data_IF_799337531529
#
_entry.id   IF_799337531529
#
_cell.length_a   1.000
_cell.length_b   1.000
_cell.length_c   1.000
_cell.angle_alpha   90.00
_cell.angle_beta   90.00
_cell.angle_gamma   90.00
#
_symmetry.space_group_name_H-M   'P 1'
#
loop_
_entity.id
_entity.type
_entity.pdbx_description
1 polymer ?
#
# COMPACT_ATOMS: atom_id res chain seq x y z
N UNK A 1 -21.38 -5.04 21.11
CA UNK A 1 -21.88 -4.63 19.72
C UNK A 1 -20.50 -4.76 18.74
N UNK A 2 -20.50 -5.40 17.52
CA UNK A 2 -19.44 -5.52 17.06
C UNK A 2 -19.34 -4.55 15.98
N UNK A 3 -18.43 -3.66 16.19
CA UNK A 3 -18.33 -2.40 15.22
C UNK A 3 -17.63 -2.95 13.73
N UNK A 4 -18.87 -3.32 12.86
CA UNK A 4 -18.81 -3.69 11.45
C UNK A 4 -18.29 -2.42 10.71
N UNK A 5 -16.68 -2.24 11.07
CA UNK A 5 -16.46 -0.88 9.92
C UNK A 5 -16.64 -1.84 8.64
N UNK A 6 -17.51 -0.63 8.07
CA UNK A 6 -17.91 -0.90 6.75
C UNK A 6 -17.34 -0.18 5.89
N UNK A 7 -16.08 -0.65 5.79
CA UNK A 7 -14.40 -0.71 5.21
C UNK A 7 -14.43 -0.14 3.96
N UNK A 8 -15.42 -0.63 2.97
CA UNK A 8 -16.20 -0.30 1.79
C UNK A 8 -16.67 1.06 1.52
N UNK A 9 -17.18 1.66 2.55
CA UNK A 9 -17.61 3.05 2.19
C UNK A 9 -17.16 4.21 2.36
N UNK A 10 -15.53 4.10 2.79
CA UNK A 10 -14.48 4.89 3.59
C UNK A 10 -13.09 5.40 1.97
N UNK A 11 -13.53 5.01 1.01
CA UNK A 11 -12.85 5.18 -0.37
C UNK A 11 -13.85 4.99 -1.35
N UNK A 12 -14.06 6.37 -2.19
CA UNK A 12 -14.97 6.68 -3.29
C UNK A 12 -14.04 5.65 -4.15
N UNK A 13 -14.96 5.19 -5.18
CA UNK A 13 -13.85 4.27 -6.03
C UNK A 13 -12.97 5.16 -6.82
N UNK A 14 -13.39 6.15 -7.28
CA UNK A 14 -12.14 7.00 -8.09
C UNK A 14 -11.01 7.60 -7.43
N UNK A 15 -10.71 7.51 -5.98
CA UNK A 15 -9.13 7.97 -5.48
C UNK A 15 -8.71 6.48 -4.97
N UNK A 16 -9.59 5.32 -4.98
CA UNK A 16 -8.98 3.96 -5.45
C UNK A 16 -8.05 4.07 -6.61
N UNK A 17 -8.93 3.93 -7.86
CA UNK A 17 -8.37 4.01 -8.81
C UNK A 17 -7.07 5.21 -9.53
N UNK A 18 -7.07 6.93 -8.98
CA UNK A 18 -6.03 7.59 -8.82
C UNK A 18 -4.95 7.21 -8.21
N UNK A 19 -4.83 6.12 -7.17
CA UNK A 19 -3.82 5.32 -6.00
C UNK A 19 -3.24 4.69 -7.33
N UNK A 20 -3.98 3.90 -7.75
CA UNK A 20 -3.53 2.85 -8.54
C UNK A 20 -2.80 2.89 -9.77
N UNK A 21 -3.21 4.09 -10.32
CA UNK A 21 -2.77 4.85 -11.36
C UNK A 21 -1.65 5.39 -11.15
N UNK A 22 -1.23 6.06 -9.87
CA UNK A 22 0.22 6.36 -9.48
C UNK A 22 1.11 5.67 -9.14
N UNK A 23 0.80 4.78 -8.32
CA UNK A 23 1.57 3.39 -8.44
C UNK A 23 2.04 2.71 -9.72
N UNK A 24 1.18 2.55 -10.24
CA UNK A 24 1.78 1.95 -11.85
C UNK A 24 2.70 2.88 -12.37
N UNK A 25 2.98 3.88 -12.19
CA UNK A 25 3.85 5.31 -12.69
C UNK A 25 5.41 4.64 -12.11
N UNK A 26 5.56 4.06 -10.79
CA UNK A 26 6.60 3.30 -10.12
C UNK A 26 7.15 2.09 -10.57
N UNK A 27 8.14 2.01 -11.51
CA UNK A 27 8.80 1.41 -12.02
C UNK A 27 9.88 0.34 -11.25
N UNK A 28 10.37 0.95 -10.36
CA UNK A 28 11.45 0.41 -9.65
C UNK A 28 11.04 0.60 -7.91
N UNK A 29 11.79 -0.24 -7.28
CA UNK A 29 11.44 -0.29 -5.66
C UNK A 29 11.85 0.86 -5.26
N UNK A 30 12.35 1.47 -5.66
CA UNK A 30 12.87 3.11 -4.81
C UNK A 30 11.98 3.71 -5.43
N UNK A 31 11.09 3.53 -5.87
CA UNK A 31 10.35 4.69 -6.51
C UNK A 31 9.09 4.39 -6.03
N UNK A 32 8.72 3.31 -5.55
CA UNK A 32 7.57 2.54 -4.96
C UNK A 32 7.76 2.92 -2.97
N UNK A 33 8.97 2.91 -3.02
CA UNK A 33 9.46 3.08 -1.41
C UNK A 33 9.09 4.78 -1.18
N UNK A 34 9.87 5.54 -1.78
CA UNK A 34 9.81 6.97 -1.99
C UNK A 34 8.34 7.39 -2.08
N UNK A 35 7.55 6.97 -2.76
CA UNK A 35 5.70 7.02 -2.53
C UNK A 35 5.57 6.84 -1.32
N UNK A 36 5.63 5.63 -0.82
CA UNK A 36 5.17 4.95 0.24
C UNK A 36 5.15 6.27 1.66
N UNK A 37 6.64 6.56 1.62
CA UNK A 37 6.98 7.67 2.27
C UNK A 37 6.08 9.11 2.34
N UNK A 38 6.09 9.00 1.09
CA UNK A 38 5.55 10.41 1.01
C UNK A 38 3.81 10.31 0.87
N UNK A 39 3.32 9.23 0.52
CA UNK A 39 1.99 9.12 1.13
C UNK A 39 1.67 8.52 2.72
N UNK A 40 2.21 7.90 3.49
CA UNK A 40 2.32 7.53 4.85
C UNK A 40 2.18 9.15 5.66
N UNK A 41 3.30 9.66 5.05
CA UNK A 41 3.26 11.25 5.84
C UNK A 41 2.09 12.12 5.86
N UNK A 42 1.61 12.25 4.21
CA UNK A 42 0.24 13.00 4.14
C UNK A 42 -1.27 12.12 4.21
N UNK A 43 -1.16 10.80 4.68
CA UNK A 43 -3.02 10.11 5.10
C UNK A 43 -2.47 9.93 6.33
N UNK A 44 -4.18 9.40 6.43
CA UNK A 44 -3.93 8.84 8.13
C UNK A 44 -3.68 7.37 8.32
N UNK A 45 -4.10 6.65 6.81
CA UNK A 45 -3.77 5.23 6.78
C UNK A 45 -2.76 5.08 5.99
N UNK A 46 -1.94 4.22 6.71
CA UNK A 46 -0.77 4.05 5.37
C UNK A 46 -1.00 3.15 4.84
N UNK A 47 -0.21 2.92 3.81
CA UNK A 47 -0.38 2.67 2.21
C UNK A 47 -0.39 0.84 1.91
N UNK A 48 0.09 0.69 3.11
CA UNK A 48 0.18 -1.20 2.64
C UNK A 48 -1.07 -1.44 3.18
N UNK A 49 -2.48 -0.63 4.00
CA UNK A 49 -3.74 -0.94 4.42
C UNK A 49 -4.48 -0.77 3.38
N UNK A 50 -4.22 -0.06 1.95
CA UNK A 50 -5.03 0.21 0.81
C UNK A 50 -4.19 -0.96 -0.26
N UNK A 51 -3.12 -1.62 0.28
CA UNK A 51 -2.40 -2.74 -0.76
C UNK A 51 -3.55 -3.81 -0.53
N UNK A 52 -3.17 -4.02 0.75
CA UNK A 52 -3.97 -5.19 1.77
C UNK A 52 -5.53 -5.52 1.15
N UNK A 53 -5.91 -4.29 0.86
CA UNK A 53 -7.89 -4.37 0.57
C UNK A 53 -7.77 -4.29 -0.97
N UNK A 54 -6.94 -4.01 -1.81
CA UNK A 54 -6.87 -4.42 -3.52
C UNK A 54 -6.63 -5.98 -3.52
N UNK A 55 -5.99 -6.44 -2.53
CA UNK A 55 -5.39 -7.89 -2.81
C UNK A 55 -6.71 -8.84 -2.30
N UNK A 56 -7.16 -7.91 -0.82
CA UNK A 56 -8.48 -8.71 -0.40
C UNK A 56 -9.75 -8.81 -1.15
N UNK A 57 -10.12 -7.83 -1.83
CA UNK A 57 -11.32 -7.17 -2.89
C UNK A 57 -10.83 -7.36 -4.54
N UNK A 58 -9.78 -8.06 -4.81
CA UNK A 58 -9.08 -8.47 -5.95
C UNK A 58 -9.66 -6.91 -7.40
N UNK A 59 -9.30 -5.66 -6.77
CA UNK A 59 -9.90 -4.71 -7.45
C UNK A 59 -8.31 -4.30 -8.63
N UNK A 60 -7.23 -5.46 -8.44
CA UNK A 60 -6.33 -4.88 -9.23
C UNK A 60 -5.59 -6.77 -9.31
N UNK A 61 -4.53 -6.86 -10.47
CA UNK A 61 -4.01 -7.51 -10.51
C UNK A 61 -3.14 -8.18 -9.00
N UNK A 62 -3.50 -8.90 -8.36
CA UNK A 62 -2.74 -9.64 -7.26
C UNK A 62 -0.75 -9.75 -7.42
N UNK A 63 -0.54 -10.13 -8.46
CA UNK A 63 1.23 -10.13 -8.78
C UNK A 63 1.17 -8.76 -8.86
N UNK A 64 0.60 -8.10 -9.37
CA UNK A 64 0.96 -6.54 -8.82
C UNK A 64 0.68 -5.86 -7.60
N UNK A 65 -0.38 -5.76 -7.07
CA UNK A 65 -0.62 -4.93 -5.67
C UNK A 65 0.91 -6.21 -4.51
N UNK A 66 0.58 -7.76 -4.93
CA UNK A 66 2.25 -8.16 -3.81
C UNK A 66 3.18 -7.88 -4.29
N UNK A 67 3.26 -7.20 -5.36
CA UNK A 67 4.49 -6.52 -6.30
C UNK A 67 5.10 -5.56 -4.52
N UNK A 68 3.78 -4.33 -4.69
CA UNK A 68 4.24 -3.37 -4.22
C UNK A 68 4.09 -3.92 -2.74
N UNK A 69 3.50 -4.68 -2.07
CA UNK A 69 3.14 -5.27 -0.81
C UNK A 69 5.04 -5.85 -0.30
N UNK A 70 5.50 -6.70 -0.67
CA UNK A 70 6.63 -7.23 -0.72
C UNK A 70 8.38 -6.59 -0.53
N UNK A 71 7.66 -5.36 -1.45
CA UNK A 71 8.80 -4.26 -1.58
C UNK A 71 8.68 -3.36 -0.29
N UNK A 72 7.72 -3.12 0.07
CA UNK A 72 7.85 -2.44 1.34
C UNK A 72 7.81 -3.39 2.52
N UNK A 73 7.33 -4.27 2.56
CA UNK A 73 7.99 -5.30 3.42
C UNK A 73 9.72 -5.87 3.76
N UNK A 74 10.12 -5.73 2.56
CA UNK A 74 11.53 -6.28 2.69
C UNK A 74 12.21 -4.92 3.25
N UNK A 75 12.07 -3.96 2.94
CA UNK A 75 12.48 -2.59 3.10
C UNK A 75 12.46 -2.50 5.00
N UNK A 76 11.33 -2.66 5.26
CA UNK A 76 11.30 -2.86 6.87
C UNK A 76 12.33 -3.96 7.64
N UNK A 77 11.83 -5.01 7.12
CA UNK A 77 13.11 -6.11 7.64
C UNK A 77 14.48 -5.66 7.32
N UNK A 78 15.00 -5.19 6.20
CA UNK A 78 16.54 -4.93 6.55
C UNK A 78 16.40 -3.16 7.02
N UNK A 79 15.47 -2.34 7.47
CA UNK A 79 15.78 -1.59 8.66
C UNK A 79 15.80 -2.26 9.90
N UNK A 80 15.44 -3.23 10.00
CA UNK A 80 14.79 -3.73 11.39
C UNK A 80 16.06 -4.81 11.84
N UNK A 81 16.66 -5.52 10.88
CA UNK A 81 17.86 -5.74 10.38
C UNK A 81 18.84 -5.38 11.07
N UNK A 82 19.12 -3.93 10.01
CA UNK A 82 20.53 -2.98 10.35
C UNK A 82 20.06 -2.06 11.99
N UNK A 83 19.38 -2.54 12.88
CA UNK A 83 19.01 -2.07 13.91
C UNK A 83 19.65 -3.01 14.91
N UNK A 84 19.31 -4.34 14.22
CA UNK A 84 20.20 -5.69 15.25
C UNK A 84 21.46 -5.71 14.85
N UNK A 85 22.07 -5.46 14.47
CA UNK A 85 23.68 -4.61 14.49
C UNK A 85 24.40 -3.76 15.10
#
# INVERSE_FOLDING_TARGET
MTLSINIGNFFNDSASHALVDELRKKTTEKEILEFEVKFNSKNEKNLHVYICRFLKNRSISRALASKWLITMINNKESEINNLKN
#
